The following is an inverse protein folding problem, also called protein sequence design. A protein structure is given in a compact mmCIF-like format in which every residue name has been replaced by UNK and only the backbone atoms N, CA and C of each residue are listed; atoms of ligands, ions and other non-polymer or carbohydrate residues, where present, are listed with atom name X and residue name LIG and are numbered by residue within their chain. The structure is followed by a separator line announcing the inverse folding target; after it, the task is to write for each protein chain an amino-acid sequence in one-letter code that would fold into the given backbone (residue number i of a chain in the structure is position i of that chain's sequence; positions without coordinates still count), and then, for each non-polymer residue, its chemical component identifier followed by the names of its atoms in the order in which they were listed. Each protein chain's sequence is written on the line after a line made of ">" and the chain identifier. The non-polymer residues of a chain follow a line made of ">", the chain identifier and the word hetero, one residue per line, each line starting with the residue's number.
data_IF_652588830420
#
_entry.id   IF_652588830420
#
_cell.length_a   1.000
_cell.length_b   1.000
_cell.length_c   1.000
_cell.angle_alpha   90.00
_cell.angle_beta   90.00
_cell.angle_gamma   90.00
#
_symmetry.space_group_name_H-M   'P 1'
#
loop_
_entity.id
_entity.type
_entity.pdbx_description
1 polymer ?
#
# COMPACT_ATOMS: atom_id res chain seq x y z
N UNK A 1 14.85 5.36 5.08
CA UNK A 1 13.71 4.28 5.17
C UNK A 1 12.99 3.92 3.62
N UNK A 2 13.20 4.86 2.48
CA UNK A 2 12.89 5.04 1.41
C UNK A 2 13.30 3.05 0.44
N UNK A 3 14.92 3.02 0.67
CA UNK A 3 15.24 2.25 -0.05
C UNK A 3 14.36 0.87 -0.15
N UNK A 4 13.56 0.17 0.84
CA UNK A 4 13.55 -1.63 1.41
C UNK A 4 12.47 -1.85 0.60
N UNK A 5 10.98 -0.72 -0.15
CA UNK A 5 10.27 -1.38 -0.57
C UNK A 5 10.42 -1.30 -2.31
N UNK A 6 10.63 -0.87 -2.98
CA UNK A 6 11.58 -1.10 -4.47
C UNK A 6 11.54 -2.35 -4.08
N UNK A 7 11.91 -4.02 -3.44
CA UNK A 7 11.96 -4.65 -3.72
C UNK A 7 10.33 -5.30 -4.09
N UNK A 8 9.44 -4.91 -3.38
CA UNK A 8 8.30 -5.18 -3.07
C UNK A 8 7.42 -4.95 -4.49
N UNK A 9 7.87 -4.05 -5.40
CA UNK A 9 7.26 -3.22 -6.87
C UNK A 9 6.24 -4.84 -7.04
N UNK A 10 5.92 -4.80 -8.10
CA UNK A 10 5.00 -5.91 -8.58
C UNK A 10 4.17 -6.83 -7.91
N UNK A 11 4.57 -6.90 -6.32
CA UNK A 11 4.01 -7.53 -5.26
C UNK A 11 2.70 -7.33 -5.22
N UNK A 12 1.50 -7.88 -4.48
CA UNK A 12 0.16 -7.55 -3.82
C UNK A 12 1.04 -7.11 -2.65
N UNK A 13 0.24 -6.00 -1.82
CA UNK A 13 0.82 -6.08 -0.86
C UNK A 13 -0.21 -4.95 -0.02
N UNK A 14 -0.18 -5.17 1.38
CA UNK A 14 -0.96 -4.52 2.59
C UNK A 14 -0.28 -3.79 2.84
N UNK A 15 -0.89 -2.17 3.59
CA UNK A 15 -0.51 -1.08 3.77
C UNK A 15 -0.95 -0.52 4.61
N UNK A 16 -0.55 -0.13 6.11
CA UNK A 16 -1.57 0.76 7.35
C UNK A 16 -0.53 2.04 7.26
N UNK A 17 -1.43 3.06 6.57
CA UNK A 17 -0.91 4.08 7.00
C UNK A 17 -1.59 4.58 7.87
N UNK A 18 -1.40 5.48 9.02
CA UNK A 18 -2.11 5.72 10.41
C UNK A 18 -2.89 4.64 10.64
N UNK A 19 -4.26 4.75 10.94
CA UNK A 19 -5.30 4.26 10.98
C UNK A 19 -5.79 3.38 9.94
N UNK A 20 -5.24 3.15 8.64
CA UNK A 20 -6.25 2.82 7.99
C UNK A 20 -5.66 2.13 7.13
N UNK A 21 -6.35 1.03 6.53
CA UNK A 21 -5.25 -0.15 5.95
C UNK A 21 -6.03 -0.06 4.75
N UNK A 22 -4.82 -0.33 3.50
CA UNK A 22 -5.15 -1.06 2.05
C UNK A 22 -4.79 -2.15 1.55
N UNK A 23 -5.12 -2.32 0.72
CA UNK A 23 -4.49 -3.36 -0.30
C UNK A 23 -4.50 -3.27 -1.59
N UNK A 24 -3.28 -3.53 -2.29
CA UNK A 24 -2.89 -3.25 -3.77
C UNK A 24 -1.98 -4.02 -4.27
N UNK A 25 -1.49 -3.42 -5.50
CA UNK A 25 -0.39 -4.27 -6.55
C UNK A 25 0.54 -2.84 -6.46
N UNK A 26 2.29 -2.95 -5.28
CA UNK A 26 2.60 -1.74 -5.36
C UNK A 26 3.05 -1.72 -6.83
N UNK A 27 3.11 -0.80 -7.85
CA UNK A 27 3.28 0.20 -9.05
C UNK A 27 4.76 0.52 -8.75
N UNK A 28 5.45 1.71 -7.88
CA UNK A 28 5.91 1.94 -7.48
C UNK A 28 6.37 2.14 -6.11
N UNK A 29 7.70 2.84 -5.81
CA UNK A 29 7.96 3.16 -4.19
C UNK A 29 9.34 4.28 -4.30
N UNK A 30 8.63 5.18 -5.09
CA UNK A 30 9.96 6.29 -5.00
C UNK A 30 9.77 6.91 -3.93
N UNK A 31 11.24 7.96 -3.59
CA UNK A 31 11.68 8.02 -2.31
C UNK A 31 10.60 9.04 -1.26
N UNK A 32 10.18 7.94 0.00
CA UNK A 32 9.32 9.01 0.87
C UNK A 32 7.69 8.39 0.22
N UNK A 33 7.72 7.65 -0.84
CA UNK A 33 6.00 7.14 -1.41
C UNK A 33 5.82 6.02 -1.94
N UNK A 34 4.71 5.39 -1.51
CA UNK A 34 4.55 4.18 -2.08
C UNK A 34 3.01 4.17 -3.39
N UNK A 35 2.85 3.73 -4.11
CA UNK A 35 2.55 3.66 -5.24
C UNK A 35 1.40 2.67 -5.76
N UNK A 36 0.44 2.27 -5.01
CA UNK A 36 -0.72 1.19 -4.77
C UNK A 36 -1.65 1.27 -6.63
N UNK A 37 -1.50 0.37 -7.18
CA UNK A 37 -2.67 0.04 -8.37
C UNK A 37 -3.71 -0.86 -8.16
N UNK A 38 -4.97 -0.63 -8.39
CA UNK A 38 -6.08 -2.18 -7.89
C UNK A 38 -6.18 -2.09 -6.55
N UNK A 39 -5.98 -0.68 -6.18
CA UNK A 39 -6.24 -0.23 -4.75
C UNK A 39 -7.53 -0.72 -4.15
N UNK A 40 -7.52 -1.34 -3.05
CA UNK A 40 -9.01 -0.96 -2.08
C UNK A 40 -8.60 -0.88 -0.73
N UNK A 41 -9.79 -0.06 0.12
CA UNK A 41 -9.71 0.16 1.35
C UNK A 41 -9.83 -0.83 1.86
N UNK A 42 -8.97 -1.23 3.22
CA UNK A 42 -9.30 -2.74 3.89
C UNK A 42 -10.23 -2.44 5.12
N UNK A 43 -11.17 -2.72 5.66
CA UNK A 43 -12.12 -2.36 6.93
C UNK A 43 -11.53 -3.28 7.35
N UNK A 44 -12.12 -3.07 9.02
CA UNK A 44 -11.77 -3.66 10.10
C UNK A 44 -12.26 -5.39 10.47
N UNK A 45 -13.99 -5.25 9.43
CA UNK A 45 -14.51 -6.54 9.36
C UNK A 45 -14.02 -7.03 8.12
N UNK A 46 -12.71 -6.54 7.45
CA UNK A 46 -12.20 -7.64 6.47
C UNK A 46 -12.92 -7.23 5.10
N UNK A 47 -13.83 -6.38 4.99
CA UNK A 47 -14.39 -5.71 4.17
C UNK A 47 -13.05 -5.01 2.95
N UNK A 48 -13.60 -5.26 1.66
CA UNK A 48 -12.76 -4.45 0.77
C UNK A 48 -13.17 -3.25 -0.13
N UNK A 49 -13.60 -2.24 -0.20
CA UNK A 49 -14.21 -0.64 -0.72
C UNK A 49 -12.98 -0.73 -1.76
N UNK A 50 -13.18 -0.93 -3.33
CA UNK A 50 -12.22 -0.58 -4.47
C UNK A 50 -12.12 0.53 -4.12
N UNK A 51 -10.81 1.06 -4.84
CA UNK A 51 -10.21 2.10 -5.24
C UNK A 51 -10.27 2.68 -6.38
N UNK A 52 -10.55 3.96 -6.85
CA UNK A 52 -10.59 3.96 -8.54
C UNK A 52 -9.07 4.74 -8.97
N UNK A 53 -8.05 4.02 -9.60
CA UNK A 53 -6.94 4.80 -9.87
C UNK A 53 -5.68 4.79 -9.77
N UNK A 54 -4.74 5.30 -8.69
CA UNK A 54 -3.57 4.84 -8.61
C UNK A 54 -4.01 5.70 -7.21
N UNK A 55 -3.38 4.62 -5.93
CA UNK A 55 -3.30 5.37 -4.46
C UNK A 55 -2.27 5.47 -4.26
N UNK A 56 -1.64 7.13 -3.86
CA UNK A 56 -0.45 7.68 -3.07
C UNK A 56 -0.64 7.70 -1.55
N UNK A 57 0.29 6.70 -1.25
CA UNK A 57 0.59 7.15 -0.08
C UNK A 57 1.96 7.12 0.47
N UNK A 58 2.11 8.40 1.26
CA UNK A 58 2.99 9.23 1.98
C UNK A 58 4.01 8.36 3.06
N UNK A 59 4.68 7.74 2.95
CA UNK A 59 5.51 7.09 2.88
C UNK A 59 6.29 7.00 4.82
N UNK A 60 5.51 8.35 5.48
CA UNK A 60 6.38 9.10 6.55
C UNK A 60 4.87 8.28 7.47
N UNK A 61 3.92 8.01 7.07
CA UNK A 61 2.61 7.74 7.63
C UNK A 61 2.21 6.08 7.86
N UNK A 62 3.10 5.83 6.76
CA UNK A 62 2.95 4.09 6.68
C UNK A 62 3.83 3.45 7.97
N UNK A 63 3.23 2.66 8.74
CA UNK A 63 3.72 1.59 10.39
C UNK A 63 3.96 0.55 9.84
N UNK A 64 3.28 0.14 8.82
CA UNK A 64 3.87 -1.24 8.27
C UNK A 64 3.68 -1.81 6.76
N UNK A 65 4.22 -2.79 6.36
CA UNK A 65 3.64 -3.08 4.98
C UNK A 65 4.12 -4.83 5.14
N UNK A 66 2.84 -5.64 4.63
CA UNK A 66 2.81 -7.15 4.81
C UNK A 66 2.98 -7.34 2.80
N UNK A 67 3.59 -8.07 2.56
CA UNK A 67 3.56 -8.74 1.50
C UNK A 67 2.45 -10.01 1.37
N UNK A 68 1.29 -10.33 0.66
CA UNK A 68 0.63 -11.29 0.43
C UNK A 68 0.97 -12.36 -0.75
N UNK A 69 0.24 -13.36 0.04
CA UNK A 69 1.08 -14.58 -0.78
C UNK A 69 0.64 -14.58 -2.15
#
# INVERSE_FOLDING_TARGET
>A
MASSYRRLVGSKVLVTSGDVTFAGELAAAPSGRLELVDAALVADDGGRTPLSGRLLIEGAHVRWVQVLP
#
